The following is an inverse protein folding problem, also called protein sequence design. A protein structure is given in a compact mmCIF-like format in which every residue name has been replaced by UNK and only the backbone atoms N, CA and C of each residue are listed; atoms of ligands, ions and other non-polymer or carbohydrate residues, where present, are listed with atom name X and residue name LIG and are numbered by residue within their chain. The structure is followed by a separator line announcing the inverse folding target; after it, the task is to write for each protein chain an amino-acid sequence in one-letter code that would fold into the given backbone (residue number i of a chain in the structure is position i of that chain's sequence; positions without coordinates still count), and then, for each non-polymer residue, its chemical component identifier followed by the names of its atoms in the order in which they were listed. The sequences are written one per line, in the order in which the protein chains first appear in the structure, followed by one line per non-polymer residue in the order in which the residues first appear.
data_IF_113255508804
#
_entry.id   IF_113255508804
#
_cell.length_a   1.000
_cell.length_b   1.000
_cell.length_c   1.000
_cell.angle_alpha   90.00
_cell.angle_beta   90.00
_cell.angle_gamma   90.00
#
_symmetry.space_group_name_H-M   'P 1'
#
loop_
_entity.id
_entity.type
_entity.pdbx_description
1 polymer ?
#
# COMPACT_ATOMS: atom_id res chain seq x y z
N UNK A 1 -6.76 -46.72 47.82
CA UNK A 1 -6.38 -45.65 47.29
C UNK A 1 -5.18 -45.92 46.18
N UNK A 2 -5.40 -46.59 45.26
CA UNK A 2 -4.03 -46.91 44.48
C UNK A 2 -3.43 -45.75 43.96
N UNK A 3 -2.31 -45.54 44.11
CA UNK A 3 -1.60 -44.45 43.89
C UNK A 3 -0.78 -45.41 42.48
N UNK A 4 -1.34 -45.25 41.44
CA UNK A 4 -0.77 -45.85 40.39
C UNK A 4 0.53 -44.56 40.02
N UNK A 5 1.77 -45.64 40.39
CA UNK A 5 3.16 -44.99 39.87
C UNK A 5 3.08 -44.69 38.25
N UNK A 6 3.28 -44.07 37.94
CA UNK A 6 3.55 -43.18 36.38
C UNK A 6 4.38 -43.79 36.12
N UNK A 7 4.31 -44.90 34.83
CA UNK A 7 5.64 -45.84 34.30
C UNK A 7 6.53 -44.94 34.10
N UNK A 8 8.36 -44.73 33.98
CA UNK A 8 9.06 -44.33 33.43
C UNK A 8 9.07 -44.11 32.00
N UNK A 9 8.27 -45.09 31.24
CA UNK A 9 8.33 -44.61 29.70
C UNK A 9 7.11 -43.16 30.07
N UNK A 10 6.50 -42.80 30.68
CA UNK A 10 5.34 -41.73 30.20
C UNK A 10 6.20 -40.32 30.25
N UNK A 11 7.77 -40.65 32.06
CA UNK A 11 8.35 -39.80 31.76
C UNK A 11 9.51 -39.72 30.86
N UNK A 12 9.46 -40.09 30.06
CA UNK A 12 10.44 -39.77 28.60
C UNK A 12 9.52 -39.39 27.71
N UNK A 13 8.49 -39.72 27.17
CA UNK A 13 7.67 -39.49 26.14
C UNK A 13 7.77 -37.58 26.72
N UNK A 14 7.21 -37.00 28.28
CA UNK A 14 6.96 -36.14 28.27
C UNK A 14 8.13 -35.05 28.67
N UNK A 15 8.92 -35.17 28.91
CA UNK A 15 10.84 -34.88 28.69
C UNK A 15 10.77 -34.00 27.20
N UNK A 16 10.21 -35.36 26.12
CA UNK A 16 10.45 -35.47 24.93
C UNK A 16 9.93 -34.12 24.11
N UNK A 17 8.49 -34.18 24.78
CA UNK A 17 7.70 -33.59 23.99
C UNK A 17 8.01 -31.63 24.83
N UNK A 18 8.32 -31.75 25.96
CA UNK A 18 8.63 -30.29 26.45
C UNK A 18 10.28 -29.94 25.97
N UNK A 19 10.98 -30.69 25.20
CA UNK A 19 12.36 -30.04 24.63
C UNK A 19 11.68 -30.02 23.16
N UNK A 20 11.08 -30.58 22.45
CA UNK A 20 10.43 -30.17 21.24
C UNK A 20 9.67 -28.65 21.27
N UNK A 21 8.40 -28.62 22.46
CA UNK A 21 7.71 -27.55 22.33
C UNK A 21 8.64 -26.12 22.91
N UNK A 22 10.01 -26.11 23.72
CA UNK A 22 11.13 -24.91 23.87
C UNK A 22 11.50 -24.64 22.19
N UNK A 23 11.81 -26.34 21.80
CA UNK A 23 12.94 -25.78 20.60
C UNK A 23 11.49 -25.02 19.46
N UNK A 24 10.38 -25.18 19.62
CA UNK A 24 9.13 -24.73 18.33
C UNK A 24 8.67 -23.00 19.01
N UNK A 25 8.97 -22.95 20.54
CA UNK A 25 8.73 -21.71 21.26
C UNK A 25 9.55 -20.54 20.59
N UNK A 26 11.34 -21.26 20.65
CA UNK A 26 12.42 -20.49 20.55
C UNK A 26 12.59 -19.39 19.16
N UNK A 27 12.38 -20.69 18.08
CA UNK A 27 12.08 -20.95 16.75
C UNK A 27 10.68 -19.39 16.42
N UNK A 28 9.43 -19.73 17.31
CA UNK A 28 8.81 -18.79 17.08
C UNK A 28 8.88 -17.26 17.51
N UNK A 29 9.71 -16.85 18.11
CA UNK A 29 10.12 -15.47 19.01
C UNK A 29 10.19 -15.43 17.76
N UNK A 30 11.95 -15.78 17.27
CA UNK A 30 12.93 -15.70 16.35
C UNK A 30 11.74 -15.42 14.96
N UNK A 31 11.15 -15.70 14.48
CA UNK A 31 9.93 -15.86 13.59
C UNK A 31 9.49 -14.47 13.54
N UNK A 32 9.09 -14.19 14.98
CA UNK A 32 8.05 -12.91 14.65
C UNK A 32 8.87 -11.64 14.40
N UNK A 33 9.85 -11.97 15.11
CA UNK A 33 10.77 -10.61 15.02
C UNK A 33 10.88 -10.38 13.84
N UNK A 34 11.42 -11.08 12.55
CA UNK A 34 11.41 -11.66 11.17
C UNK A 34 10.32 -10.98 10.63
N UNK A 35 9.14 -11.15 11.07
CA UNK A 35 7.62 -10.98 10.48
C UNK A 35 6.98 -9.58 10.69
N UNK A 36 7.75 -8.98 11.32
CA UNK A 36 6.91 -7.55 12.09
C UNK A 36 7.42 -6.48 10.97
N UNK A 37 8.41 -6.90 10.70
CA UNK A 37 8.52 -5.30 9.73
C UNK A 37 8.11 -5.17 8.27
N UNK A 38 7.52 -6.78 7.63
CA UNK A 38 6.33 -6.30 6.84
C UNK A 38 4.97 -6.81 6.85
N UNK A 39 4.24 -7.17 8.75
CA UNK A 39 3.49 -7.33 9.36
C UNK A 39 2.37 -6.23 8.83
N UNK A 40 2.87 -5.19 8.92
CA UNK A 40 1.42 -4.01 8.27
C UNK A 40 0.95 -3.81 6.85
N UNK A 41 2.34 -4.20 5.93
CA UNK A 41 1.62 -4.28 4.73
C UNK A 41 0.85 -5.58 4.47
N UNK A 42 1.31 -6.52 4.80
CA UNK A 42 0.10 -8.09 4.75
C UNK A 42 -0.89 -7.66 5.56
N UNK A 43 -1.16 -7.70 6.89
CA UNK A 43 -2.48 -7.25 7.55
C UNK A 43 -2.90 -6.52 6.81
N UNK A 44 -2.71 -5.07 5.98
CA UNK A 44 -3.67 -4.36 5.59
C UNK A 44 -4.10 -5.13 3.60
N UNK A 45 -3.28 -5.95 3.31
CA UNK A 45 -3.91 -6.95 2.38
C UNK A 45 -4.70 -8.07 2.52
N UNK A 46 -4.21 -8.39 3.54
CA UNK A 46 -5.34 -9.63 4.01
C UNK A 46 -6.64 -8.83 4.31
N UNK A 47 -6.83 -7.78 5.29
CA UNK A 47 -7.92 -7.45 5.26
C UNK A 47 -8.46 -6.53 4.16
N UNK A 48 -7.62 -6.34 3.11
CA UNK A 48 -8.52 -5.88 2.10
C UNK A 48 -9.14 -7.08 1.55
N UNK A 49 -8.35 -8.46 1.59
CA UNK A 49 -8.74 -9.48 0.82
C UNK A 49 -10.09 -10.30 1.38
N UNK A 50 -9.93 -9.94 2.74
CA UNK A 50 -11.24 -10.33 3.44
C UNK A 50 -12.12 -9.67 3.08
N UNK A 51 -12.31 -8.06 3.22
CA UNK A 51 -13.63 -7.32 3.10
C UNK A 51 -13.89 -7.38 1.67
N UNK A 52 -13.32 -7.95 0.52
CA UNK A 52 -13.33 -8.07 -1.02
C UNK A 52 -14.05 -9.38 -0.75
N UNK A 53 -13.91 -10.15 -0.16
CA UNK A 53 -14.77 -11.63 0.17
C UNK A 53 -16.09 -11.92 0.93
N UNK A 54 -15.98 -11.01 1.91
CA UNK A 54 -17.17 -10.89 2.57
C UNK A 54 -18.08 -9.95 2.42
N UNK A 55 -18.58 -9.24 1.79
CA UNK A 55 -19.48 -8.37 1.00
C UNK A 55 -20.77 -9.21 0.68
N UNK A 56 -21.46 -8.95 2.01
CA UNK A 56 -23.02 -9.95 1.86
C UNK A 56 -23.78 -8.78 1.60
N UNK A 57 -24.70 -8.17 0.53
CA UNK A 57 -25.64 -7.65 0.21
C UNK A 57 -25.02 -6.24 0.36
N UNK A 58 -23.54 -5.86 -0.24
CA UNK A 58 -22.79 -4.40 -0.49
C UNK A 58 -22.27 -4.13 0.55
N UNK A 59 -22.52 -4.16 1.95
CA UNK A 59 -22.02 -4.15 2.99
C UNK A 59 -20.66 -4.94 3.17
N UNK A 60 -19.58 -4.23 3.83
CA UNK A 60 -18.48 -5.05 4.50
C UNK A 60 -18.74 -5.96 6.31
N UNK A 61 -18.66 -6.50 6.02
CA UNK A 61 -18.47 -7.15 8.07
C UNK A 61 -17.23 -7.22 8.50
N UNK A 62 -16.15 -6.97 7.90
CA UNK A 62 -14.56 -6.77 8.13
C UNK A 62 -14.37 -5.67 8.26
N UNK A 63 -14.38 -4.94 8.99
CA UNK A 63 -12.92 -3.37 8.77
C UNK A 63 -12.11 -3.42 7.99
N UNK A 64 -11.92 -1.89 7.63
CA UNK A 64 -10.61 -2.34 6.61
C UNK A 64 -9.55 -1.81 7.97
N UNK A 65 -8.61 -2.66 7.90
CA UNK A 65 -7.42 -2.49 9.11
C UNK A 65 -6.05 -1.83 8.20
N UNK A 66 -6.16 -0.83 7.56
CA UNK A 66 -4.75 -0.64 7.16
C UNK A 66 -4.18 0.50 7.89
N UNK A 67 -3.56 0.36 8.48
CA UNK A 67 -2.47 1.58 9.19
C UNK A 67 -1.51 1.67 8.61
N UNK A 68 -1.30 3.14 8.84
CA UNK A 68 -0.57 4.38 7.75
C UNK A 68 0.70 4.08 8.18
N UNK A 69 1.90 3.99 7.27
CA UNK A 69 2.83 4.05 7.38
C UNK A 69 3.57 5.27 7.54
N UNK A 70 4.10 5.71 8.39
CA UNK A 70 5.40 7.02 8.25
C UNK A 70 6.78 6.53 8.08
N UNK A 71 6.58 7.12 7.09
CA UNK A 71 8.14 7.29 6.63
C UNK A 71 8.87 8.90 6.88
N UNK A 72 10.08 8.81 7.35
CA UNK A 72 10.94 10.04 7.97
C UNK A 72 11.99 9.58 7.40
N UNK A 73 12.56 10.88 6.53
CA UNK A 73 13.77 10.66 5.81
C UNK A 73 14.78 11.43 6.49
N UNK A 74 16.07 11.21 6.67
CA UNK A 74 17.02 12.08 7.54
C UNK A 74 18.17 11.96 6.45
N UNK A 75 19.40 12.71 6.67
CA UNK A 75 20.68 13.52 5.73
C UNK A 75 20.51 11.19 5.37
N UNK A 76 21.08 10.39 6.48
CA UNK A 76 21.99 9.03 5.95
C UNK A 76 20.92 7.99 6.77
N UNK A 77 19.85 8.27 6.55
CA UNK A 77 18.64 6.98 6.72
C UNK A 77 17.44 6.95 6.32
N UNK A 78 16.57 6.39 6.53
CA UNK A 78 15.46 6.33 6.61
C UNK A 78 14.64 5.15 8.03
N UNK A 79 13.61 6.05 8.28
CA UNK A 79 12.64 5.55 9.28
C UNK A 79 11.77 5.09 8.45
N UNK A 80 11.46 3.94 9.11
CA UNK A 80 9.62 3.57 9.04
C UNK A 80 8.80 3.31 10.21
N UNK A 81 7.84 3.87 10.70
CA UNK A 81 7.21 3.54 11.35
C UNK A 81 7.48 3.54 12.91
N UNK A 82 8.44 4.76 12.53
CA UNK A 82 9.63 4.79 13.84
C UNK A 82 10.93 3.89 13.97
N UNK A 83 10.59 3.31 13.15
CA UNK A 83 12.04 1.75 13.51
C UNK A 83 13.12 2.44 12.01
N UNK A 84 14.13 2.11 12.32
CA UNK A 84 15.25 1.79 11.20
C UNK A 84 14.83 1.21 10.04
N UNK A 85 15.19 1.27 8.86
CA UNK A 85 14.89 0.83 7.34
C UNK A 85 16.14 0.63 7.18
N UNK A 86 15.73 -0.67 5.68
CA UNK A 86 17.33 -0.90 5.05
C UNK A 86 17.84 0.04 4.58
N UNK A 87 17.39 1.98 4.26
CA UNK A 87 17.69 2.86 3.77
C UNK A 87 18.91 3.28 4.55
N UNK A 88 20.48 2.72 4.46
CA UNK A 88 21.54 3.23 5.27
C UNK A 88 21.78 3.97 3.89
N UNK A 89 22.47 5.24 3.82
CA UNK A 89 23.56 5.79 2.93
C UNK A 89 24.03 6.93 3.75
N UNK A 90 25.34 7.36 3.15
CA UNK A 90 26.25 8.64 3.32
C UNK A 90 25.90 9.88 3.42
N UNK A 91 24.79 10.06 2.06
CA UNK A 91 24.19 11.22 1.74
C UNK A 91 23.35 11.13 1.56
N UNK A 92 22.49 11.53 1.57
CA UNK A 92 20.63 11.57 1.12
C UNK A 92 20.74 12.30 -0.62
N UNK A 93 20.34 11.78 -1.59
CA UNK A 93 20.49 12.40 -3.00
C UNK A 93 19.12 11.75 -3.64
N UNK A 94 18.17 11.99 -4.40
CA UNK A 94 17.08 11.88 -5.41
C UNK A 94 17.28 10.69 -5.70
N UNK A 95 18.13 9.80 -6.11
CA UNK A 95 17.46 8.87 -6.08
C UNK A 95 17.36 7.96 -5.15
N UNK A 96 18.05 8.13 -4.24
CA UNK A 96 17.62 7.69 -2.72
C UNK A 96 16.17 8.15 -2.34
N UNK A 97 16.00 8.95 -3.06
CA UNK A 97 14.48 9.64 -1.96
C UNK A 97 13.05 9.19 -3.13
N UNK A 98 14.05 8.92 -4.61
CA UNK A 98 12.83 8.36 -5.25
C UNK A 98 12.92 7.01 -4.73
N UNK A 99 13.90 5.92 -4.74
CA UNK A 99 13.50 4.97 -4.34
C UNK A 99 12.63 4.74 -3.53
N UNK A 100 13.08 5.60 -2.33
CA UNK A 100 11.81 5.29 -0.96
C UNK A 100 10.13 5.55 -1.46
N UNK A 101 10.41 6.51 -2.48
CA UNK A 101 8.95 6.98 -2.62
C UNK A 101 8.20 6.06 -3.74
N UNK A 102 9.49 5.67 -4.74
CA UNK A 102 8.73 4.62 -5.57
C UNK A 102 8.37 3.30 -5.03
N UNK A 103 8.87 2.71 -3.54
CA UNK A 103 8.84 1.64 -2.65
C UNK A 103 7.39 1.94 -2.19
N UNK A 104 7.18 3.04 -1.51
CA UNK A 104 6.13 3.47 -1.08
C UNK A 104 4.70 3.10 -2.10
N UNK A 105 4.87 3.40 -3.18
CA UNK A 105 3.61 3.38 -4.12
C UNK A 105 3.91 2.42 -4.49
N UNK A 106 4.73 1.39 -4.80
CA UNK A 106 4.51 -0.29 -4.78
C UNK A 106 3.79 -0.80 -3.77
N UNK A 107 4.45 -0.74 -2.64
CA UNK A 107 3.40 -1.13 -1.59
C UNK A 107 2.31 -0.52 -1.45
N UNK A 108 1.48 0.44 -1.40
CA UNK A 108 0.31 0.77 -1.27
C UNK A 108 -0.57 0.36 -2.01
N UNK A 109 -0.14 -0.10 -3.86
CA UNK A 109 -1.01 -0.84 -4.90
C UNK A 109 -0.75 -2.02 -4.48
N UNK A 110 -0.02 -2.71 -4.11
CA UNK A 110 0.51 -3.85 -3.42
C UNK A 110 -0.52 -4.20 -2.17
N UNK A 111 -1.04 -3.88 -1.28
CA UNK A 111 -1.90 -3.37 -0.07
C UNK A 111 -3.05 -3.74 -0.48
N UNK A 112 -3.42 -2.83 -1.81
CA UNK A 112 -4.51 -2.81 -2.15
C UNK A 112 -4.96 -3.87 -3.26
N UNK A 113 -4.44 -5.06 -3.22
CA UNK A 113 -4.34 -6.24 -4.22
C UNK A 113 -4.62 -5.64 -5.51
N UNK A 114 -3.57 -4.75 -5.51
CA UNK A 114 -3.16 -4.14 -6.70
C UNK A 114 -4.60 -3.92 -7.95
N UNK A 115 -5.42 -3.25 -7.07
CA UNK A 115 -6.81 -2.96 -8.11
C UNK A 115 -7.65 -3.99 -8.36
N UNK A 116 -7.30 -5.40 -7.87
CA UNK A 116 -8.21 -6.57 -8.55
C UNK A 116 -9.51 -6.47 -7.45
N UNK A 117 -9.65 -6.19 -6.41
CA UNK A 117 -10.77 -6.55 -5.96
C UNK A 117 -11.75 -5.30 -5.52
N UNK A 118 -12.59 -5.08 -5.15
CA UNK A 118 -13.32 -3.85 -5.10
C UNK A 118 -13.23 -3.76 -3.37
N UNK A 119 -12.44 -3.13 -2.67
CA UNK A 119 -12.37 -3.21 -1.48
C UNK A 119 -13.43 -1.91 -0.80
N UNK A 120 -14.06 -1.00 -1.00
CA UNK A 120 -14.95 0.29 -1.21
C UNK A 120 -16.31 -0.64 -1.12
N UNK A 121 -17.15 -0.13 -0.04
CA UNK A 121 -18.55 -0.14 0.46
C UNK A 121 -19.45 0.16 -0.86
N UNK A 122 -20.37 -0.27 -1.45
CA UNK A 122 -21.27 0.15 -2.66
C UNK A 122 -22.10 1.71 -2.04
N UNK A 123 -22.34 1.28 -0.99
CA UNK A 123 -23.08 2.28 -0.04
C UNK A 123 -22.85 3.74 0.05
N UNK A 124 -21.34 4.15 -0.22
CA UNK A 124 -20.67 5.41 -0.05
C UNK A 124 -20.89 5.95 -1.18
N UNK A 125 -21.23 5.46 -2.36
CA UNK A 125 -21.15 6.02 -3.69
C UNK A 125 -22.57 6.48 -4.20
N UNK A 126 -23.81 6.34 -3.53
CA UNK A 126 -24.90 7.05 -3.26
C UNK A 126 -25.15 8.14 -3.07
N UNK A 127 -23.96 8.80 -2.31
CA UNK A 127 -24.40 9.94 -1.30
C UNK A 127 -23.74 11.11 -2.33
N UNK A 128 -24.39 11.52 -2.52
CA UNK A 128 -24.53 13.26 -3.08
C UNK A 128 -23.32 13.95 -4.02
N UNK A 129 -22.63 13.07 -5.20
CA UNK A 129 -21.45 13.22 -6.33
C UNK A 129 -20.18 12.78 -5.58
N UNK A 130 -20.28 12.37 -4.35
CA UNK A 130 -19.06 11.93 -3.72
C UNK A 130 -18.81 10.67 -4.46
N UNK A 131 -17.80 10.70 -5.95
CA UNK A 131 -17.38 9.56 -6.52
C UNK A 131 -15.72 9.33 -6.39
N UNK A 132 -15.38 10.32 -5.49
CA UNK A 132 -13.44 9.70 -4.84
C UNK A 132 -13.78 9.39 -3.69
N UNK A 133 -12.87 7.95 -3.29
CA UNK A 133 -12.83 7.49 -1.73
C UNK A 133 -11.37 7.13 -1.97
N UNK A 134 -11.02 7.32 -0.50
CA UNK A 134 -9.08 7.07 -0.35
C UNK A 134 -8.71 6.36 0.83
N UNK A 135 -7.84 5.94 0.79
CA UNK A 135 -7.26 5.57 1.58
C UNK A 135 -5.60 6.06 1.69
N UNK A 136 -5.03 6.30 2.81
CA UNK A 136 -3.54 7.21 2.72
C UNK A 136 -2.90 5.65 3.25
N UNK A 137 -2.15 5.00 2.49
CA UNK A 137 -1.59 4.39 2.63
C UNK A 137 0.01 4.65 3.52
N UNK A 138 0.36 5.56 3.13
CA UNK A 138 1.76 6.01 3.66
C UNK A 138 1.84 7.57 4.13
N UNK A 139 2.81 8.14 4.15
CA UNK A 139 3.09 9.57 4.67
C UNK A 139 4.88 9.48 4.90
N UNK A 140 5.20 10.33 4.02
CA UNK A 140 6.23 10.68 3.49
C UNK A 140 6.97 12.18 4.63
N UNK A 141 8.04 12.16 5.35
CA UNK A 141 8.22 13.31 5.75
C UNK A 141 9.53 13.77 5.84
N UNK A 142 10.19 14.78 5.79
CA UNK A 142 11.49 14.49 5.76
C UNK A 142 12.08 15.57 6.96
N UNK A 143 13.43 14.99 7.60
CA UNK A 143 13.57 15.19 9.08
C UNK A 143 14.42 16.79 8.50
N UNK A 144 14.28 17.41 10.00
CA UNK A 144 14.62 19.05 9.71
C UNK A 144 15.93 19.28 9.66
N UNK A 145 16.70 18.49 9.69
CA UNK A 145 18.82 17.90 9.69
C UNK A 145 18.81 17.90 8.10
N UNK A 146 17.89 17.50 7.15
CA UNK A 146 17.99 17.49 5.70
C UNK A 146 18.11 18.69 5.19
N UNK A 147 17.94 20.02 5.74
CA UNK A 147 17.38 21.39 5.16
C UNK A 147 16.88 22.07 4.03
N UNK A 148 16.54 22.63 4.02
CA UNK A 148 15.90 23.09 2.59
C UNK A 148 16.19 22.86 1.48
N UNK A 149 16.16 21.80 0.75
CA UNK A 149 16.51 20.97 -0.42
C UNK A 149 15.30 20.71 -0.81
N UNK A 150 15.34 20.72 -2.25
CA UNK A 150 14.40 19.83 -3.16
C UNK A 150 14.92 18.38 -3.81
N UNK A 151 13.80 17.76 -4.35
CA UNK A 151 14.78 16.05 -4.78
C UNK A 151 13.82 16.08 -6.22
N UNK A 152 14.14 15.49 -7.22
CA UNK A 152 13.47 15.48 -8.28
C UNK A 152 13.66 14.21 -9.19
N UNK A 153 13.00 14.05 -10.07
CA UNK A 153 12.75 12.93 -11.18
C UNK A 153 12.55 11.60 -10.70
N UNK A 154 11.33 11.95 -9.91
CA UNK A 154 10.19 10.49 -9.47
C UNK A 154 9.70 9.86 -11.00
N UNK A 155 9.35 10.14 -11.62
CA UNK A 155 8.79 9.92 -13.33
C UNK A 155 9.63 9.09 -13.78
N UNK A 156 11.04 9.52 -13.80
CA UNK A 156 11.78 9.05 -14.47
C UNK A 156 12.60 7.79 -13.67
N UNK A 157 12.90 7.49 -12.62
CA UNK A 157 12.82 6.70 -11.69
C UNK A 157 11.76 5.49 -11.74
N UNK A 158 10.56 6.12 -11.68
CA UNK A 158 9.76 4.81 -11.60
C UNK A 158 9.58 4.20 -13.07
N UNK A 159 10.12 4.86 -14.30
CA UNK A 159 9.91 4.32 -15.57
C UNK A 159 11.19 3.55 -16.05
N UNK A 160 12.12 3.83 -15.40
CA UNK A 160 13.96 3.15 -15.72
C UNK A 160 14.38 2.10 -14.61
N UNK A 161 13.61 2.09 -13.47
CA UNK A 161 14.28 1.18 -12.75
C UNK A 161 13.15 -0.33 -12.37
N UNK A 162 13.82 -1.07 -12.62
CA UNK A 162 13.01 -2.43 -12.30
C UNK A 162 13.13 -3.07 -10.86
N UNK A 163 12.15 -3.35 -10.42
CA UNK A 163 11.60 -3.97 -9.14
C UNK A 163 12.47 -5.45 -8.65
N UNK A 164 12.88 -5.30 -7.45
CA UNK A 164 13.44 -6.43 -7.14
C UNK A 164 13.37 -7.89 -7.35
N UNK A 165 14.07 -8.57 -7.91
CA UNK A 165 13.84 -10.05 -8.67
C UNK A 165 12.94 -10.29 -9.89
N UNK A 166 12.22 -8.80 -10.24
CA UNK A 166 11.64 -9.15 -11.61
C UNK A 166 11.93 -7.93 -12.40
N UNK A 167 11.96 -8.20 -13.77
CA UNK A 167 12.40 -8.09 -15.06
C UNK A 167 11.40 -7.03 -15.49
N UNK A 168 10.74 -6.06 -14.79
CA UNK A 168 9.65 -4.73 -15.31
C UNK A 168 10.05 -3.69 -13.95
N UNK A 169 9.58 -2.88 -14.71
CA UNK A 169 10.09 -1.05 -13.91
C UNK A 169 8.84 -0.87 -12.98
N UNK A 170 9.36 -0.32 -12.08
CA UNK A 170 7.93 0.38 -10.89
C UNK A 170 6.96 0.75 -11.75
N UNK A 171 7.16 1.51 -12.98
CA UNK A 171 6.18 2.02 -13.39
C UNK A 171 5.54 1.07 -14.20
N UNK A 172 5.85 0.65 -14.93
CA UNK A 172 4.94 -1.04 -15.60
C UNK A 172 3.95 -1.85 -14.58
N UNK A 173 4.70 -2.23 -13.76
CA UNK A 173 4.16 -2.79 -12.02
C UNK A 173 2.92 -2.17 -11.72
N UNK A 174 2.82 -0.85 -12.11
CA UNK A 174 1.89 0.08 -11.05
C UNK A 174 0.22 -0.19 -12.20
N UNK A 175 1.14 0.24 -13.56
CA UNK A 175 0.09 0.39 -14.93
C UNK A 175 -0.28 -1.47 -15.39
N UNK A 176 0.47 -2.53 -15.24
CA UNK A 176 0.02 -3.90 -15.76
C UNK A 176 -0.78 -4.27 -15.29
N UNK A 177 -1.48 -4.16 -13.71
CA UNK A 177 -2.72 -4.70 -13.07
C UNK A 177 -3.82 -3.95 -13.72
N UNK A 178 -3.69 -2.88 -13.97
CA UNK A 178 -4.84 -1.72 -14.86
C UNK A 178 -4.93 -2.83 -16.08
N UNK A 179 -3.87 -3.01 -16.80
CA UNK A 179 -4.10 -3.35 -18.65
C UNK A 179 -4.96 -4.94 -18.40
N UNK A 180 -4.77 -5.80 -17.61
CA UNK A 180 -5.97 -6.95 -17.66
C UNK A 180 -6.82 -6.97 -17.42
N UNK A 181 -7.99 -5.58 -16.57
CA UNK A 181 -9.21 -5.47 -16.07
C UNK A 181 -9.93 -4.62 -16.48
N UNK A 182 -9.42 -4.41 -17.75
CA UNK A 182 -10.44 -3.62 -18.53
C UNK A 182 -10.70 -4.51 -19.96
N UNK A 183 -11.71 -5.42 -20.35
CA UNK A 183 -11.37 -5.91 -21.72
C UNK A 183 -12.48 -4.95 -22.61
N UNK A 184 -12.09 -3.42 -22.31
CA UNK A 184 -12.82 -2.55 -23.16
C UNK A 184 -12.42 -1.34 -23.25
N UNK A 185 -10.74 -1.91 -23.74
CA UNK A 185 -9.78 -1.13 -24.30
C UNK A 185 -9.77 -0.81 -25.85
N UNK A 186 -11.11 -0.99 -26.48
CA UNK A 186 -11.50 -0.73 -28.14
C UNK A 186 -12.13 0.87 -28.06
N UNK A 187 -12.71 1.63 -27.06
CA UNK A 187 -13.50 3.04 -27.05
C UNK A 187 -13.47 3.71 -25.89
N UNK A 188 -12.36 4.07 -25.16
CA UNK A 188 -12.15 5.07 -24.43
C UNK A 188 -10.67 5.53 -24.96
N UNK A 189 -9.93 6.24 -26.11
CA UNK A 189 -8.75 6.86 -25.69
C UNK A 189 -7.74 7.12 -24.33
N UNK A 190 -6.91 6.58 -24.48
CA UNK A 190 -5.76 6.48 -23.71
C UNK A 190 -5.34 7.93 -22.82
N UNK A 191 -5.65 8.22 -23.84
CA UNK A 191 -5.41 9.90 -22.88
C UNK A 191 -5.68 10.02 -22.16
N UNK A 192 -7.15 9.92 -21.13
CA UNK A 192 -7.52 10.20 -20.11
C UNK A 192 -8.08 9.60 -18.64
N UNK A 193 -6.88 8.46 -18.94
CA UNK A 193 -7.16 7.55 -17.79
C UNK A 193 -5.79 6.44 -17.50
N UNK A 194 -4.71 7.52 -17.80
CA UNK A 194 -3.39 6.79 -16.94
C UNK A 194 -3.58 7.59 -15.83
N UNK A 195 -3.03 6.82 -14.65
CA UNK A 195 -2.68 7.59 -13.19
C UNK A 195 -2.05 8.32 -13.16
N UNK A 196 -1.09 8.83 -14.16
CA UNK A 196 0.34 10.08 -14.05
C UNK A 196 -0.18 10.96 -14.59
N UNK A 197 -1.27 11.15 -15.42
CA UNK A 197 -1.86 12.19 -16.18
C UNK A 197 -1.53 12.31 -17.35
N UNK A 198 -2.76 11.67 -17.98
CA UNK A 198 -3.15 12.12 -19.64
C UNK A 198 -4.08 12.76 -20.37
N UNK A 199 -5.37 12.85 -19.31
CA UNK A 199 -6.42 13.63 -19.67
C UNK A 199 -7.70 13.72 -19.05
N UNK A 200 -7.29 14.48 -18.31
CA UNK A 200 -8.08 15.28 -17.12
C UNK A 200 -7.46 16.71 -18.05
N UNK A 201 -8.42 17.61 -18.10
CA UNK A 201 -8.15 18.95 -19.12
C UNK A 201 -7.63 19.83 -18.27
N UNK A 202 -7.08 19.90 -17.02
CA UNK A 202 -6.75 20.43 -16.33
C UNK A 202 -5.01 19.85 -15.33
N UNK A 203 -4.29 20.21 -16.51
CA UNK A 203 -2.71 19.78 -16.16
C UNK A 203 -2.17 21.27 -15.22
N UNK A 204 -2.14 20.06 -13.86
CA UNK A 204 -1.17 20.08 -13.28
C UNK A 204 -0.21 19.06 -12.80
N UNK A 205 0.66 18.85 -13.81
CA UNK A 205 1.60 17.54 -13.76
C UNK A 205 1.62 17.04 -12.38
N UNK A 206 2.15 15.98 -12.53
CA UNK A 206 2.50 15.09 -11.24
C UNK A 206 3.95 15.74 -10.90
N UNK A 207 4.13 17.11 -9.55
CA UNK A 207 4.77 17.28 -9.02
C UNK A 207 6.25 15.98 -8.79
N UNK A 208 7.11 16.38 -9.48
CA UNK A 208 8.19 15.72 -9.86
C UNK A 208 9.17 15.95 -8.86
N UNK A 209 9.04 16.44 -7.80
CA UNK A 209 9.69 17.48 -6.74
C UNK A 209 8.99 17.24 -5.43
N UNK A 210 9.69 16.57 -4.79
CA UNK A 210 9.67 16.93 -3.37
C UNK A 210 10.17 18.46 -2.58
N UNK A 211 9.89 18.84 -1.84
CA UNK A 211 10.52 20.06 -1.18
C UNK A 211 10.23 19.62 0.07
N UNK A 212 11.47 19.53 1.23
CA UNK A 212 12.12 18.78 2.54
C UNK A 212 11.14 19.81 3.76
N UNK A 213 10.66 20.99 3.44
CA UNK A 213 9.71 21.27 4.25
C UNK A 213 7.96 21.17 3.99
N UNK A 214 7.53 20.33 2.85
CA UNK A 214 6.42 19.57 2.81
C UNK A 214 6.54 18.12 2.96
N UNK A 215 5.34 18.19 3.63
CA UNK A 215 4.69 16.25 3.58
C UNK A 215 3.69 15.99 2.66
N UNK A 216 4.06 14.49 2.42
CA UNK A 216 3.68 13.87 1.19
C UNK A 216 2.93 12.40 1.53
N UNK A 217 1.95 12.48 0.86
CA UNK A 217 0.94 11.32 1.22
C UNK A 217 0.87 11.03 -0.38
N UNK A 218 1.01 9.49 0.00
CA UNK A 218 0.72 8.12 -0.96
C UNK A 218 -0.64 7.95 -0.53
N UNK A 219 -1.63 7.70 -1.34
CA UNK A 219 -2.95 7.45 -1.16
C UNK A 219 -3.59 6.56 -2.41
N UNK A 220 -4.28 5.50 -2.39
CA UNK A 220 -5.07 4.93 -3.05
C UNK A 220 -6.18 5.36 -3.19
N UNK A 221 -6.53 5.79 -4.53
CA UNK A 221 -7.94 6.51 -4.45
C UNK A 221 -8.98 5.27 -5.17
N UNK A 222 -10.33 5.26 -5.27
CA UNK A 222 -11.49 4.61 -6.38
C UNK A 222 -12.42 5.40 -6.60
N UNK A 223 -12.26 5.95 -7.86
CA UNK A 223 -13.28 6.66 -8.54
C UNK A 223 -14.59 5.40 -9.27
N UNK A 224 -15.73 6.02 -9.12
CA UNK A 224 -17.01 5.22 -9.87
C UNK A 224 -17.62 5.81 -10.40
N UNK A 225 -17.34 6.35 -11.68
CA UNK A 225 -17.75 7.09 -12.86
C UNK A 225 -19.80 7.06 -13.07
N UNK A 226 -20.31 7.83 -12.69
CA UNK A 226 -21.57 7.38 -13.21
C UNK A 226 -22.45 6.79 -14.91
N UNK A 227 -21.04 7.22 -15.69
CA UNK A 227 -20.91 7.06 -17.18
C UNK A 227 -20.88 5.49 -17.26
N UNK A 228 -20.27 4.86 -16.77
CA UNK A 228 -19.33 3.68 -17.02
C UNK A 228 -20.68 2.57 -15.72
N UNK A 229 -21.46 3.18 -14.94
CA UNK A 229 -22.54 2.06 -14.26
C UNK A 229 -23.32 2.06 -15.50
N UNK A 230 -24.01 2.96 -15.87
CA UNK A 230 -25.22 3.11 -17.57
C UNK A 230 -24.57 2.21 -18.21
N UNK A 231 -23.07 2.02 -18.57
CA UNK A 231 -22.79 0.92 -20.05
C UNK A 231 -22.37 -0.42 -19.47
N UNK A 232 -22.17 -0.74 -18.13
CA UNK A 232 -21.59 -2.04 -18.11
C UNK A 232 -22.92 -3.04 -16.82
N UNK A 233 -23.79 -2.53 -16.75
CA UNK A 233 -24.89 -2.67 -15.90
C UNK A 233 -24.50 -3.02 -14.53
N UNK A 234 -23.23 -2.75 -13.74
CA UNK A 234 -22.37 -3.09 -13.05
C UNK A 234 -21.91 -2.09 -12.42
N UNK A 235 -21.20 -2.15 -11.14
CA UNK A 235 -20.45 -0.49 -10.40
C UNK A 235 -19.24 -1.19 -10.68
N UNK A 236 -18.62 -0.84 -11.97
CA UNK A 236 -17.04 -1.08 -12.09
C UNK A 236 -16.29 0.42 -11.33
N UNK A 237 -14.99 0.13 -10.67
CA UNK A 237 -14.64 1.25 -10.09
C UNK A 237 -13.50 1.28 -10.77
N UNK A 238 -13.13 2.48 -11.29
CA UNK A 238 -11.41 2.37 -11.54
C UNK A 238 -10.93 3.04 -10.34
N UNK A 239 -9.04 2.59 -10.20
CA UNK A 239 -8.34 2.36 -8.85
C UNK A 239 -7.38 3.30 -9.36
N UNK A 240 -6.60 4.09 -8.66
CA UNK A 240 -5.08 4.88 -9.13
C UNK A 240 -4.70 5.19 -7.71
N UNK A 241 -3.58 5.42 -7.63
CA UNK A 241 -2.34 5.55 -6.92
C UNK A 241 -2.04 7.01 -6.88
N UNK A 242 -1.92 7.76 -5.69
CA UNK A 242 -1.99 9.15 -5.69
C UNK A 242 -0.36 9.21 -5.20
N UNK A 243 0.55 10.95 -5.67
CA UNK A 243 1.22 11.19 -4.67
C UNK A 243 0.49 12.71 -4.71
N UNK A 244 1.09 12.98 -3.13
CA UNK A 244 0.22 15.01 -3.57
C UNK A 244 0.43 15.18 -1.87
N UNK A 245 0.32 16.58 -1.72
CA UNK A 245 0.21 16.78 -0.16
C UNK A 245 -0.81 17.03 0.59
N UNK A 246 -1.31 16.97 1.25
CA UNK A 246 -2.49 17.42 2.43
C UNK A 246 -3.66 17.91 1.76
N UNK A 247 -3.16 19.47 0.59
CA UNK A 247 -4.04 20.46 -0.14
C UNK A 247 -5.10 19.47 -1.30
N UNK A 248 -3.77 18.83 -2.21
CA UNK A 248 -3.87 18.07 -3.29
C UNK A 248 -5.00 16.86 -3.12
N UNK A 249 -4.48 15.91 -1.69
CA UNK A 249 -5.28 15.04 -1.24
C UNK A 249 -7.14 15.32 -0.78
N UNK A 250 -7.10 16.20 -0.68
CA UNK A 250 -8.63 17.36 -0.25
C UNK A 250 -9.27 17.62 -1.26
N UNK A 251 -8.34 17.90 -2.37
CA UNK A 251 -9.07 18.51 -3.81
C UNK A 251 -9.47 16.98 -4.67
N UNK A 252 -8.55 15.77 -3.95
CA UNK A 252 -8.67 14.82 -5.23
C UNK A 252 -10.07 14.09 -4.38
N UNK A 253 -9.64 13.78 -2.97
CA UNK A 253 -10.73 12.74 -2.09
C UNK A 253 -11.69 13.55 -1.53
N UNK A 254 -12.91 12.88 -1.32
CA UNK A 254 -14.21 13.03 -1.22
C UNK A 254 -14.64 12.51 0.09
N UNK A 255 -13.94 11.31 -0.01
CA UNK A 255 -14.27 10.51 1.37
C UNK A 255 -12.97 9.61 1.75
N UNK A 256 -12.09 10.53 3.52
CA UNK A 256 -11.03 9.16 3.82
C UNK A 256 -11.57 8.45 4.78
N UNK A 257 -11.33 7.78 4.11
CA UNK A 257 -11.37 5.70 5.02
C UNK A 257 -10.62 5.83 6.28
N UNK A 258 -9.33 6.13 6.23
CA UNK A 258 -8.20 5.77 7.50
C UNK A 258 -8.18 7.16 8.25
#
# INVERSE_FOLDING_TARGET
MDKKGISAEMMVVLLAFVIVAMILLAFSSRLKDLLIQDSDVETCRLSVLAQAQTKIAGKTIVPLECPRRLVKIFNDKAEINGKRSKYQYKQLTNEQVNEIAAEELRLCWYMMAEGKRDVFEQSYFFSEGKYYQCIICSEIEFDKEVGTKSYEGLTDYLKSKKLPKMDISYHDYLIRSQQNLYLLWGIVPWTQYTPWGYGTTKRDSFKDKFETNEKYLIYFLAHKPSWLVGLTGGYTSAYYIGLGNEEKLREECAILIN
#
